data_IF_728479885813
#
_entry.id   IF_728479885813
#
_cell.length_a   1.000
_cell.length_b   1.000
_cell.length_c   1.000
_cell.angle_alpha   90.00
_cell.angle_beta   90.00
_cell.angle_gamma   90.00
#
_symmetry.space_group_name_H-M   'P 1'
#
loop_
_entity.id
_entity.type
_entity.pdbx_description
1 polymer ?
#
# COMPACT_ATOMS: atom_id res chain seq x y z
N UNK A 1 -4.51 -21.53 -27.27
CA UNK A 1 -5.48 -22.48 -27.63
C UNK A 1 -5.85 -22.83 -28.82
N UNK A 2 -5.76 -23.98 -29.15
CA UNK A 2 -6.52 -24.32 -30.57
C UNK A 2 -7.57 -23.85 -30.85
N UNK A 3 -8.16 -23.57 -32.27
CA UNK A 3 -9.04 -23.01 -32.78
C UNK A 3 -10.58 -23.85 -32.65
N UNK A 4 -10.19 -25.19 -32.16
CA UNK A 4 -11.53 -25.95 -31.79
C UNK A 4 -11.49 -25.86 -30.03
N UNK A 5 -10.88 -25.27 -28.74
CA UNK A 5 -11.11 -24.99 -27.74
C UNK A 5 -11.39 -23.49 -27.79
N UNK A 6 -11.01 -22.46 -28.56
CA UNK A 6 -11.21 -21.28 -28.79
C UNK A 6 -13.06 -21.14 -29.22
N UNK A 7 -13.24 -21.89 -29.99
CA UNK A 7 -14.41 -21.56 -30.33
C UNK A 7 -15.07 -22.75 -29.48
N UNK A 8 -14.89 -23.62 -28.86
CA UNK A 8 -15.72 -24.16 -27.98
C UNK A 8 -15.73 -23.70 -26.64
N UNK A 9 -14.74 -22.70 -26.24
CA UNK A 9 -15.00 -21.78 -25.03
C UNK A 9 -15.93 -20.79 -25.56
N UNK A 10 -16.18 -19.91 -26.82
CA UNK A 10 -16.88 -19.08 -27.44
C UNK A 10 -18.85 -19.43 -26.86
N UNK A 11 -19.04 -21.17 -27.21
CA UNK A 11 -19.79 -21.70 -27.09
C UNK A 11 -20.67 -21.91 -25.79
N UNK A 12 -19.55 -22.16 -24.94
CA UNK A 12 -19.51 -22.42 -23.32
C UNK A 12 -19.90 -21.02 -22.73
N UNK A 13 -19.01 -19.77 -22.83
CA UNK A 13 -19.36 -18.86 -22.27
C UNK A 13 -20.51 -17.26 -22.87
N UNK A 14 -20.83 -17.97 -24.38
CA UNK A 14 -22.21 -17.50 -25.07
C UNK A 14 -23.97 -18.11 -24.52
N UNK A 15 -23.30 -19.17 -23.89
CA UNK A 15 -24.26 -20.27 -23.43
C UNK A 15 -25.55 -20.99 -24.72
N UNK A 16 -24.75 -20.75 -26.36
CA UNK A 16 -25.49 -21.66 -27.25
C UNK A 16 -24.87 -22.54 -27.84
N UNK A 17 -25.39 -23.35 -28.95
CA UNK A 17 -24.28 -23.80 -29.99
C UNK A 17 -24.15 -23.36 -30.89
N UNK A 18 -23.35 -23.36 -31.51
CA UNK A 18 -22.85 -22.40 -32.57
C UNK A 18 -22.92 -23.62 -33.70
N UNK A 19 -23.99 -23.50 -34.84
CA UNK A 19 -24.75 -24.06 -35.97
C UNK A 19 -23.13 -23.92 -37.23
N UNK A 20 -23.21 -25.25 -37.85
CA UNK A 20 -22.70 -24.91 -38.81
C UNK A 20 -22.31 -23.79 -39.75
N UNK A 21 -23.86 -22.85 -39.60
CA UNK A 21 -24.12 -21.87 -40.45
C UNK A 21 -23.62 -20.53 -39.64
N UNK A 22 -22.70 -20.38 -38.31
CA UNK A 22 -22.75 -19.57 -37.89
C UNK A 22 -21.00 -19.91 -37.33
N UNK A 23 -20.73 -20.88 -37.76
CA UNK A 23 -19.38 -22.13 -37.46
C UNK A 23 -18.57 -20.98 -38.21
N UNK A 24 -18.38 -20.57 -39.21
CA UNK A 24 -17.45 -19.90 -40.18
C UNK A 24 -17.64 -18.41 -39.39
N UNK A 25 -18.59 -17.95 -39.16
CA UNK A 25 -18.07 -16.29 -38.53
C UNK A 25 -17.69 -16.10 -36.75
N UNK A 26 -17.77 -17.61 -35.91
CA UNK A 26 -17.32 -17.73 -34.79
C UNK A 26 -15.67 -18.40 -34.81
N UNK A 27 -15.31 -18.46 -36.17
CA UNK A 27 -13.69 -19.18 -36.42
C UNK A 27 -12.77 -17.36 -36.76
N UNK A 28 -13.78 -16.32 -37.43
CA UNK A 28 -13.21 -15.16 -37.85
C UNK A 28 -13.06 -14.43 -36.53
N UNK A 29 -14.09 -15.04 -35.44
CA UNK A 29 -14.51 -14.13 -34.21
C UNK A 29 -12.97 -14.43 -33.63
N UNK A 30 -12.78 -15.32 -33.05
CA UNK A 30 -12.07 -15.94 -32.66
C UNK A 30 -10.58 -16.13 -32.76
N UNK A 31 -10.21 -15.90 -34.08
CA UNK A 31 -9.42 -15.34 -34.39
C UNK A 31 -8.88 -13.82 -34.34
N UNK A 32 -10.16 -13.46 -34.48
CA UNK A 32 -9.32 -11.58 -34.44
C UNK A 32 -9.59 -11.15 -33.27
N UNK A 33 -10.02 -12.59 -31.95
CA UNK A 33 -9.68 -11.89 -30.72
C UNK A 33 -8.18 -12.53 -30.08
N UNK A 34 -7.12 -13.41 -30.93
CA UNK A 34 -6.02 -13.87 -30.91
C UNK A 34 -6.26 -15.27 -30.78
N UNK A 35 -7.07 -15.66 -30.16
CA UNK A 35 -7.14 -17.14 -29.49
C UNK A 35 -7.55 -16.68 -27.80
N UNK A 36 -7.38 -15.51 -27.69
CA UNK A 36 -7.08 -15.50 -25.79
C UNK A 36 -8.45 -15.45 -25.21
N UNK A 37 -8.43 -17.00 -24.31
CA UNK A 37 -9.68 -16.77 -23.31
C UNK A 37 -10.29 -16.26 -22.68
N UNK A 38 -9.43 -15.04 -22.37
CA UNK A 38 -10.27 -13.83 -21.79
C UNK A 38 -11.07 -13.23 -22.87
N UNK A 39 -10.50 -12.76 -23.87
CA UNK A 39 -11.20 -12.10 -24.92
C UNK A 39 -12.53 -12.79 -25.49
N UNK A 40 -12.17 -13.78 -25.16
CA UNK A 40 -13.42 -14.68 -26.01
C UNK A 40 -14.07 -14.94 -24.64
N UNK A 41 -14.18 -14.93 -23.78
CA UNK A 41 -14.92 -15.26 -22.70
C UNK A 41 -16.02 -13.52 -22.29
N UNK A 42 -15.30 -12.49 -22.53
CA UNK A 42 -16.22 -11.55 -22.14
C UNK A 42 -16.84 -11.56 -23.85
N UNK A 43 -16.38 -11.63 -24.75
CA UNK A 43 -17.46 -11.49 -25.83
C UNK A 43 -18.61 -12.29 -25.82
N UNK A 44 -17.80 -13.85 -25.48
CA UNK A 44 -19.70 -14.47 -25.40
C UNK A 44 -20.10 -14.11 -24.46
N UNK A 45 -19.80 -14.03 -22.86
CA UNK A 45 -21.03 -13.22 -22.07
C UNK A 45 -21.90 -12.08 -22.60
N UNK A 46 -21.08 -11.37 -23.44
CA UNK A 46 -21.06 -10.33 -24.14
C UNK A 46 -22.77 -10.52 -25.21
N UNK A 47 -22.28 -11.95 -25.69
CA UNK A 47 -23.43 -12.10 -26.68
C UNK A 47 -24.58 -12.96 -26.16
N UNK A 48 -24.05 -13.68 -25.25
CA UNK A 48 -25.20 -14.40 -24.25
C UNK A 48 -26.39 -13.46 -24.04
N UNK A 49 -26.02 -12.37 -23.28
CA UNK A 49 -26.67 -10.98 -22.57
C UNK A 49 -27.55 -10.06 -23.72
N UNK A 50 -27.50 -10.46 -24.49
CA UNK A 50 -27.96 -9.23 -25.77
C UNK A 50 -28.44 -10.52 -27.05
N UNK A 51 -28.65 -11.65 -26.89
CA UNK A 51 -28.73 -12.24 -27.54
C UNK A 51 -28.84 -12.08 -29.65
N UNK A 52 -27.47 -11.64 -29.62
CA UNK A 52 -26.88 -11.12 -30.41
C UNK A 52 -26.11 -11.96 -31.58
N UNK A 53 -26.19 -12.12 -32.97
CA UNK A 53 -25.78 -13.14 -33.83
C UNK A 53 -24.01 -12.87 -33.81
N UNK A 54 -23.69 -13.87 -34.17
CA UNK A 54 -22.11 -13.81 -33.73
C UNK A 54 -21.64 -12.88 -35.01
N UNK A 55 -21.66 -13.07 -36.48
CA UNK A 55 -21.92 -12.20 -37.65
C UNK A 55 -21.83 -10.65 -37.27
N UNK A 56 -23.22 -9.61 -36.65
CA UNK A 56 -22.61 -8.59 -35.86
C UNK A 56 -21.74 -8.09 -35.51
N UNK A 57 -21.56 -9.11 -33.79
CA UNK A 57 -20.07 -8.81 -33.23
C UNK A 57 -18.73 -8.67 -34.54
N UNK A 58 -18.77 -9.44 -35.20
CA UNK A 58 -17.60 -9.57 -35.64
C UNK A 58 -17.62 -8.48 -36.70
N UNK A 59 -18.61 -7.75 -37.37
CA UNK A 59 -18.78 -6.96 -38.38
C UNK A 59 -18.24 -5.36 -37.17
N UNK A 60 -18.88 -5.74 -35.99
CA UNK A 60 -18.78 -4.31 -35.01
C UNK A 60 -16.81 -4.12 -34.83
N UNK A 61 -16.42 -5.37 -34.36
CA UNK A 61 -14.94 -5.04 -34.03
C UNK A 61 -14.37 -5.04 -35.25
N UNK A 62 -14.51 -5.14 -36.38
CA UNK A 62 -13.81 -5.14 -37.80
C UNK A 62 -13.48 -3.24 -37.71
N UNK A 63 -14.72 -2.62 -38.17
CA UNK A 63 -15.12 -1.40 -37.88
C UNK A 63 -14.50 -0.50 -36.92
N UNK A 64 -14.03 -1.09 -35.82
CA UNK A 64 -13.40 -0.60 -34.64
C UNK A 64 -11.90 -0.77 -34.79
N UNK A 65 -11.14 -2.13 -35.34
CA UNK A 65 -10.29 -2.62 -35.40
C UNK A 65 -9.26 -0.98 -36.20
N UNK A 66 -9.64 -0.54 -37.19
CA UNK A 66 -9.04 0.55 -37.68
C UNK A 66 -8.50 1.38 -37.05
N UNK A 67 -8.74 1.84 -35.47
CA UNK A 67 -8.91 2.89 -34.38
C UNK A 67 -7.29 2.89 -33.87
N UNK A 68 -7.15 1.35 -33.67
CA UNK A 68 -6.56 0.89 -32.56
C UNK A 68 -4.95 0.40 -33.42
N UNK A 69 -4.89 0.66 -34.34
CA UNK A 69 -3.91 0.37 -35.24
C UNK A 69 -2.36 0.97 -34.61
N UNK A 70 -2.48 2.04 -33.95
CA UNK A 70 -1.57 3.09 -32.85
C UNK A 70 -0.38 1.91 -32.10
N UNK A 71 -1.03 0.74 -31.59
CA UNK A 71 -0.46 -0.27 -30.44
C UNK A 71 0.35 -0.82 -31.48
N UNK A 72 0.96 -0.66 -32.79
CA UNK A 72 1.46 -1.68 -33.53
C UNK A 72 3.02 -0.69 -33.44
N UNK A 73 2.51 0.76 -32.83
CA UNK A 73 4.28 1.38 -32.99
C UNK A 73 5.19 0.92 -31.60
N UNK A 74 6.67 1.85 -32.53
CA UNK A 74 7.35 1.16 -31.07
C UNK A 74 7.34 2.02 -29.93
N UNK A 75 6.85 2.96 -29.30
CA UNK A 75 6.45 3.41 -28.34
C UNK A 75 5.49 2.46 -27.53
N UNK A 76 4.44 2.17 -27.59
CA UNK A 76 3.34 0.76 -27.46
C UNK A 76 4.05 -0.18 -27.06
N UNK A 77 5.07 -0.56 -27.64
CA UNK A 77 5.94 -1.81 -27.36
C UNK A 77 6.77 -1.91 -26.23
N UNK A 78 7.36 -0.15 -25.59
CA UNK A 78 8.23 -0.50 -24.76
C UNK A 78 6.94 -0.11 -23.36
N UNK A 79 6.08 0.34 -23.50
CA UNK A 79 5.01 0.72 -22.64
C UNK A 79 4.55 -0.88 -22.07
N UNK A 80 4.13 -1.74 -22.89
CA UNK A 80 3.49 -2.78 -22.90
C UNK A 80 4.43 -4.34 -23.42
N UNK A 81 4.33 -5.32 -22.88
CA UNK A 81 5.58 -6.42 -22.80
C UNK A 81 5.23 -7.07 -23.85
N UNK A 82 3.57 -7.16 -24.49
CA UNK A 82 3.17 -7.75 -25.60
C UNK A 82 1.99 -7.48 -25.62
N UNK A 83 2.02 -6.56 -27.37
CA UNK A 83 1.61 -5.23 -27.73
C UNK A 83 0.25 -6.42 -28.56
N UNK A 84 0.23 -7.39 -28.83
CA UNK A 84 -0.48 -8.61 -30.00
C UNK A 84 -1.79 -9.08 -29.13
N UNK A 85 -1.21 -9.52 -27.56
CA UNK A 85 -2.46 -9.73 -26.94
C UNK A 85 -3.23 -8.78 -26.03
N UNK A 86 -2.99 -7.53 -26.17
CA UNK A 86 -3.22 -6.53 -25.60
C UNK A 86 -4.73 -5.86 -27.43
N UNK A 87 -4.41 -6.22 -28.33
CA UNK A 87 -5.02 -5.48 -28.94
C UNK A 87 -6.27 -6.55 -29.69
N UNK A 88 -6.33 -7.55 -29.41
CA UNK A 88 -7.56 -8.19 -29.26
C UNK A 88 -8.84 -8.21 -28.14
N UNK A 89 -7.88 -8.07 -26.86
CA UNK A 89 -8.71 -7.64 -25.69
C UNK A 89 -8.82 -5.87 -26.09
N UNK A 90 -8.21 -5.22 -26.56
CA UNK A 90 -8.95 -3.61 -26.10
C UNK A 90 -9.61 -3.60 -27.25
N UNK A 91 -10.00 -4.52 -28.30
CA UNK A 91 -10.88 -4.51 -29.15
C UNK A 91 -12.32 -4.89 -28.69
N UNK A 92 -12.37 -5.67 -27.58
CA UNK A 92 -13.65 -6.07 -27.46
C UNK A 92 -13.94 -5.42 -26.06
N UNK A 93 -12.89 -4.74 -25.33
CA UNK A 93 -13.37 -4.03 -24.20
C UNK A 93 -13.99 -2.59 -24.34
N UNK A 94 -13.39 -2.35 -25.61
CA UNK A 94 -13.98 -0.92 -25.90
C UNK A 94 -15.40 -0.67 -26.30
N UNK A 95 -16.00 -2.29 -26.56
CA UNK A 95 -17.39 -2.35 -27.13
C UNK A 95 -18.57 -2.98 -25.51
N UNK A 96 -17.40 -3.42 -24.46
CA UNK A 96 -18.12 -4.04 -23.39
C UNK A 96 -18.09 -2.69 -22.56
N UNK A 97 -17.16 -1.66 -22.89
CA UNK A 97 -17.39 -0.56 -21.55
C UNK A 97 -18.03 0.86 -21.68
N UNK A 98 -18.06 0.74 -23.42
CA UNK A 98 -19.15 2.17 -23.39
C UNK A 98 -20.40 1.56 -22.96
N UNK A 99 -20.94 0.21 -23.09
CA UNK A 99 -22.30 -0.65 -23.08
C UNK A 99 -22.06 -0.63 -21.32
N UNK A 100 -21.48 -0.95 -20.50
CA UNK A 100 -20.75 -0.94 -18.96
C UNK A 100 -21.64 0.52 -18.51
N UNK A 101 -20.93 1.63 -19.25
CA UNK A 101 -20.98 2.98 -18.71
C UNK A 101 -22.56 3.65 -19.36
N UNK A 102 -23.16 3.19 -20.52
CA UNK A 102 -24.76 3.23 -20.42
C UNK A 102 -25.91 2.11 -19.79
N UNK A 103 -25.12 1.26 -19.28
CA UNK A 103 -26.32 0.50 -18.78
C UNK A 103 -26.00 0.63 -17.61
N UNK A 104 -24.65 0.82 -16.56
CA UNK A 104 -24.47 1.13 -15.18
C UNK A 104 -23.01 2.21 -14.63
N UNK A 105 -23.90 3.24 -14.38
CA UNK A 105 -22.86 4.30 -13.81
C UNK A 105 -21.75 3.44 -12.84
N UNK A 106 -22.81 2.59 -12.16
CA UNK A 106 -22.43 2.17 -10.43
C UNK A 106 -21.06 1.02 -10.76
N UNK A 107 -21.30 0.72 -11.96
CA UNK A 107 -20.26 -0.95 -12.40
C UNK A 107 -19.08 0.04 -12.89
N UNK A 108 -19.44 1.03 -14.01
CA UNK A 108 -18.45 1.35 -14.12
C UNK A 108 -17.62 2.04 -13.76
N UNK A 109 -18.12 3.16 -12.55
CA UNK A 109 -17.27 3.51 -11.28
C UNK A 109 -16.42 2.42 -10.89
N UNK A 110 -16.92 1.42 -10.19
CA UNK A 110 -16.39 0.83 -9.25
C UNK A 110 -15.52 -0.35 -10.14
N UNK A 111 -15.61 -0.54 -11.42
CA UNK A 111 -14.76 -1.30 -12.08
C UNK A 111 -13.09 -0.82 -12.18
N UNK A 112 -13.47 0.86 -12.98
CA UNK A 112 -12.43 1.41 -13.05
C UNK A 112 -11.59 2.04 -11.36
N UNK A 113 -12.38 2.32 -10.76
CA UNK A 113 -11.78 2.10 -9.15
C UNK A 113 -10.58 0.92 -8.85
N UNK A 114 -10.95 0.06 -9.05
CA UNK A 114 -10.48 -1.68 -8.83
C UNK A 114 -9.30 -2.01 -9.75
N UNK A 115 -9.56 -1.19 -11.04
CA UNK A 115 -8.22 -0.88 -11.75
C UNK A 115 -6.87 -0.44 -11.69
N UNK A 116 -6.82 -0.14 -10.02
CA UNK A 116 -5.80 0.64 -9.15
C UNK A 116 -5.31 -0.06 -8.28
N UNK A 117 -6.23 -0.80 -8.01
CA UNK A 117 -5.78 -1.66 -6.63
C UNK A 117 -5.33 -3.31 -7.10
N UNK A 118 -4.99 -3.86 -6.29
CA UNK A 118 -4.41 -5.32 -6.53
C UNK A 118 -5.28 -6.07 -7.38
N UNK A 119 -5.40 -6.98 -8.09
CA UNK A 119 -6.45 -7.34 -8.83
C UNK A 119 -6.66 -8.65 -8.52
N UNK A 120 -5.59 -9.17 -7.53
CA UNK A 120 -6.35 -10.99 -7.07
C UNK A 120 -6.86 -10.60 -5.57
N UNK A 121 -7.67 -11.64 -4.86
CA UNK A 121 -8.27 -11.41 -3.75
C UNK A 121 -9.15 -9.81 -3.46
N UNK A 122 -9.78 -9.64 -4.27
CA UNK A 122 -10.44 -7.92 -3.94
C UNK A 122 -11.40 -8.31 -3.16
N UNK A 123 -11.65 -7.98 -1.60
CA UNK A 123 -12.70 -8.55 -1.05
C UNK A 123 -14.19 -7.40 -1.34
N UNK A 124 -15.37 -8.18 -0.95
CA UNK A 124 -16.45 -7.46 -1.13
C UNK A 124 -16.26 -6.49 -0.78
N UNK A 125 -15.85 -5.91 0.61
CA UNK A 125 -15.58 -4.55 1.19
C UNK A 125 -14.90 -3.34 0.78
N UNK A 126 -13.97 -3.48 -0.26
CA UNK A 126 -13.34 -3.27 -1.36
C UNK A 126 -14.19 -2.52 -2.73
N UNK A 127 -14.74 -3.50 -2.96
CA UNK A 127 -16.15 -3.33 -3.94
C UNK A 127 -17.32 -2.36 -3.27
N UNK A 128 -17.28 -2.66 -2.15
CA UNK A 128 -18.69 -1.83 -1.54
C UNK A 128 -18.14 -0.74 -1.08
N UNK A 129 -16.72 -0.29 -0.49
CA UNK A 129 -15.73 1.23 -0.92
C UNK A 129 -16.01 1.83 -2.00
N UNK A 130 -15.83 1.18 -3.13
CA UNK A 130 -15.47 2.04 -4.31
C UNK A 130 -16.92 1.49 -4.62
N UNK A 131 -18.29 1.63 -4.03
CA UNK A 131 -19.47 2.15 -4.36
C UNK A 131 -19.90 3.10 -3.33
N UNK A 132 -19.09 3.42 -1.95
CA UNK A 132 -19.90 4.51 -1.31
C UNK A 132 -21.42 5.01 -1.42
N UNK A 133 -20.58 5.81 -2.76
CA UNK A 133 -21.71 6.90 -2.77
C UNK A 133 -23.05 6.14 -3.33
N UNK A 134 -23.37 4.78 -3.48
CA UNK A 134 -24.41 4.42 -4.15
C UNK A 134 -24.87 3.28 -3.07
N UNK A 135 -26.67 2.79 -3.37
CA UNK A 135 -26.87 1.76 -2.17
C UNK A 135 -26.45 0.64 -2.80
N UNK A 136 -26.34 -0.21 -1.65
CA UNK A 136 -25.90 -1.19 -1.13
C UNK A 136 -26.65 -2.59 -2.44
N UNK A 137 -27.39 -2.34 -2.65
CA UNK A 137 -28.43 -3.17 -3.72
C UNK A 137 -27.81 -2.10 -5.27
N UNK A 138 -27.45 -1.24 -5.44
CA UNK A 138 -27.01 -0.68 -6.77
C UNK A 138 -25.57 -1.11 -6.65
N UNK A 139 -25.26 -1.56 -5.88
CA UNK A 139 -23.43 -1.77 -5.31
C UNK A 139 -23.67 -3.58 -5.89
N UNK A 140 -24.26 -4.22 -5.56
CA UNK A 140 -24.98 -5.88 -5.80
C UNK A 140 -24.85 -5.91 -7.31
N UNK A 141 -25.66 -5.06 -7.76
CA UNK A 141 -26.25 -5.13 -9.31
C UNK A 141 -25.12 -5.06 -10.42
N UNK A 142 -24.34 -3.88 -9.84
CA UNK A 142 -23.35 -3.07 -10.41
C UNK A 142 -21.93 -4.94 -10.17
N UNK A 143 -21.87 -4.99 -9.09
CA UNK A 143 -20.95 -6.51 -9.06
C UNK A 143 -21.69 -7.64 -10.17
N UNK A 144 -22.70 -8.16 -9.70
CA UNK A 144 -23.40 -9.11 -10.98
C UNK A 144 -23.04 -8.84 -12.54
N UNK A 145 -23.23 -7.41 -12.69
CA UNK A 145 -22.84 -6.91 -13.78
C UNK A 145 -21.40 -7.17 -14.23
N UNK A 146 -20.27 -6.92 -13.21
CA UNK A 146 -19.19 -6.77 -13.46
C UNK A 146 -18.58 -8.70 -13.86
N UNK A 147 -18.98 -9.18 -12.80
CA UNK A 147 -19.24 -11.55 -13.21
C UNK A 147 -19.71 -11.42 -14.70
N UNK A 148 -21.34 -10.85 -14.76
CA UNK A 148 -21.68 -11.27 -16.05
C UNK A 148 -20.97 -10.69 -17.17
N UNK A 149 -20.06 -9.65 -16.85
CA UNK A 149 -19.27 -9.11 -18.43
C UNK A 149 -18.29 -10.19 -18.24
N UNK A 150 -17.80 -10.43 -16.93
CA UNK A 150 -16.19 -11.37 -16.86
C UNK A 150 -15.22 -10.20 -16.52
N UNK A 151 -15.44 -9.24 -16.00
CA UNK A 151 -14.39 -8.59 -15.86
C UNK A 151 -14.01 -8.75 -13.91
N UNK A 152 -15.01 -9.42 -13.66
CA UNK A 152 -14.78 -10.31 -12.01
C UNK A 152 -14.53 -11.08 -12.28
N UNK A 153 -13.80 -12.27 -11.66
CA UNK A 153 -14.06 -13.66 -11.34
C UNK A 153 -14.42 -13.79 -9.99
N UNK A 154 -15.15 -14.58 -9.59
CA UNK A 154 -15.40 -14.80 -7.71
C UNK A 154 -14.17 -15.98 -7.86
N UNK A 155 -13.74 -15.95 -6.76
CA UNK A 155 -12.66 -17.09 -6.30
C UNK A 155 -12.81 -18.18 -5.35
N UNK A 156 -14.49 -17.85 -4.01
CA UNK A 156 -14.81 -17.95 -3.44
C UNK A 156 -16.37 -18.84 -3.32
N UNK A 157 -16.67 -19.77 -3.22
CA UNK A 157 -18.12 -20.35 -3.27
C UNK A 157 -18.96 -19.12 -2.30
N UNK A 158 -18.45 -18.59 -1.74
CA UNK A 158 -19.09 -17.57 -0.85
C UNK A 158 -19.65 -16.06 -1.33
N UNK A 159 -18.73 -15.82 -3.02
CA UNK A 159 -19.13 -14.84 -3.48
C UNK A 159 -18.39 -13.49 -2.19
N UNK A 160 -17.57 -13.52 -1.95
CA UNK A 160 -16.62 -12.63 -1.18
C UNK A 160 -15.40 -11.69 -1.62
N UNK A 161 -14.77 -12.49 -2.25
CA UNK A 161 -13.53 -12.67 -3.16
C UNK A 161 -12.99 -12.57 -4.45
N UNK A 162 -13.04 -11.77 -4.99
CA UNK A 162 -13.05 -11.52 -6.20
C UNK A 162 -11.52 -11.37 -6.75
N UNK A 163 -11.53 -11.58 -8.36
CA UNK A 163 -10.33 -11.51 -9.03
C UNK A 163 -10.30 -10.73 -10.34
N UNK A 164 -9.49 -9.60 -10.50
CA UNK A 164 -9.71 -9.34 -11.92
C UNK A 164 -8.03 -9.34 -12.91
N UNK A 165 -8.84 -10.16 -14.26
CA UNK A 165 -7.67 -10.14 -14.61
C UNK A 165 -6.65 -9.05 -15.16
N UNK A 166 -5.24 -9.11 -15.17
CA UNK A 166 -4.48 -8.20 -15.42
C UNK A 166 -4.49 -6.95 -16.51
N UNK A 167 -4.60 -7.95 -17.26
CA UNK A 167 -5.14 -7.20 -18.93
C UNK A 167 -6.69 -6.56 -18.73
N UNK A 168 -7.38 -6.41 -17.87
CA UNK A 168 -8.38 -5.97 -18.08
C UNK A 168 -8.11 -4.36 -16.80
N UNK A 169 -7.22 -4.56 -16.30
CA UNK A 169 -6.62 -3.49 -15.63
C UNK A 169 -5.94 -2.70 -16.13
N UNK A 170 -5.05 -3.22 -17.35
CA UNK A 170 -4.37 -3.07 -18.46
C UNK A 170 -4.72 -1.61 -19.26
N UNK A 171 -5.85 -2.82 -19.48
CA UNK A 171 -6.94 -2.08 -20.31
C UNK A 171 -7.80 -1.11 -20.16
N UNK A 172 -8.08 -0.93 -18.90
CA UNK A 172 -8.61 0.05 -18.17
C UNK A 172 -7.88 1.51 -18.54
N UNK A 173 -6.83 1.12 -17.70
CA UNK A 173 -6.09 2.13 -17.50
C UNK A 173 -5.43 3.10 -18.66
N UNK A 174 -5.11 2.08 -20.13
CA UNK A 174 -4.54 2.79 -20.89
C UNK A 174 -5.56 3.30 -21.64
N UNK A 175 -7.01 2.70 -21.50
CA UNK A 175 -8.22 3.46 -22.12
C UNK A 175 -8.33 4.93 -21.85
N UNK A 176 -8.68 5.05 -20.24
CA UNK A 176 -8.10 6.61 -19.65
C UNK A 176 -7.18 7.01 -20.00
N UNK A 177 -6.08 7.04 -20.43
CA UNK A 177 -4.88 7.29 -20.90
C UNK A 177 -5.07 8.10 -22.23
N UNK A 178 -5.47 7.16 -22.94
CA UNK A 178 -6.13 7.43 -24.10
C UNK A 178 -7.35 8.58 -24.51
N UNK A 179 -8.13 8.53 -23.27
CA UNK A 179 -9.34 9.32 -23.46
C UNK A 179 -8.84 10.42 -23.62
N UNK A 180 -10.13 11.87 -24.32
CA UNK A 180 -9.59 13.23 -24.42
C UNK A 180 -9.95 13.89 -23.05
N UNK A 181 -9.89 13.29 -21.77
CA UNK A 181 -10.00 14.06 -20.62
C UNK A 181 -9.18 13.01 -19.52
N UNK A 182 -7.58 13.67 -19.49
CA UNK A 182 -6.22 13.66 -18.28
C UNK A 182 -7.13 13.54 -16.65
N UNK A 183 -7.94 14.25 -16.70
CA UNK A 183 -8.63 14.33 -15.16
C UNK A 183 -9.14 12.65 -14.82
N UNK A 184 -9.90 11.65 -15.84
CA UNK A 184 -10.24 10.61 -15.47
C UNK A 184 -9.56 9.64 -14.55
N UNK A 185 -8.08 9.48 -14.82
CA UNK A 185 -7.34 8.67 -14.41
C UNK A 185 -6.46 8.83 -13.56
N UNK A 186 -6.54 10.00 -12.88
CA UNK A 186 -5.89 11.14 -11.95
C UNK A 186 -7.34 10.87 -10.90
N UNK A 187 -8.41 10.89 -11.10
CA UNK A 187 -10.21 11.22 -10.70
C UNK A 187 -9.99 9.16 -9.85
N UNK A 188 -9.92 8.32 -10.89
CA UNK A 188 -10.26 6.51 -10.48
C UNK A 188 -9.07 6.07 -9.65
N UNK A 189 -7.77 6.96 -10.03
CA UNK A 189 -6.54 6.17 -9.34
C UNK A 189 -6.89 6.64 -8.03
N UNK A 190 -6.77 8.35 -7.66
CA UNK A 190 -7.84 9.24 -6.52
C UNK A 190 -8.26 8.33 -5.64
N UNK A 191 -9.44 8.54 -5.96
CA UNK A 191 -10.73 7.06 -5.43
C UNK A 191 -10.18 5.57 -5.01
N UNK A 192 -9.21 5.29 -6.37
CA UNK A 192 -8.66 3.82 -5.29
C UNK A 192 -7.46 3.77 -4.12
N UNK A 193 -7.27 5.08 -3.77
CA UNK A 193 -6.32 5.39 -2.91
C UNK A 193 -7.14 5.75 -1.61
N UNK A 194 -8.25 6.46 -1.77
CA UNK A 194 -9.35 6.42 -0.87
C UNK A 194 -9.85 5.31 -0.42
N UNK A 195 -10.41 4.98 -0.58
CA UNK A 195 -10.39 3.68 -1.10
C UNK A 195 -9.96 2.86 -0.15
N UNK A 196 -8.81 2.43 -0.33
CA UNK A 196 -8.14 1.36 0.55
C UNK A 196 -7.59 2.32 1.60
N UNK A 197 -7.33 3.16 1.55
CA UNK A 197 -6.93 4.70 2.94
C UNK A 197 -7.92 4.33 4.00
N UNK A 198 -9.25 4.39 3.61
CA UNK A 198 -10.10 4.38 4.30
C UNK A 198 -10.91 3.14 4.97
N UNK A 199 -10.19 1.47 4.46
CA UNK A 199 -10.30 0.36 4.70
C UNK A 199 -9.06 -0.16 5.52
N UNK A 200 -8.07 0.39 5.23
CA UNK A 200 -6.94 -0.51 5.97
C UNK A 200 -6.80 0.09 7.42
N UNK A 201 -6.79 -0.75 8.28
CA UNK A 201 -7.28 -0.38 9.69
C UNK A 201 -5.89 -0.20 10.83
N UNK A 202 -6.09 -0.03 11.55
CA UNK A 202 -5.43 1.03 12.55
C UNK A 202 -3.90 -0.48 13.15
N UNK A 203 -3.21 -0.05 12.96
CA UNK A 203 -2.01 -1.48 12.84
C UNK A 203 -2.14 -1.76 14.22
N UNK A 204 -2.04 -0.70 14.93
CA UNK A 204 -2.03 -1.14 16.81
C UNK A 204 -3.16 -1.32 17.12
N UNK A 205 -4.41 -1.73 16.99
CA UNK A 205 -6.03 -1.97 16.94
C UNK A 205 -5.81 -3.39 17.65
N UNK A 206 -7.32 -3.88 18.13
CA UNK A 206 -7.98 -4.66 17.90
C UNK A 206 -8.12 -5.43 16.67
N UNK A 207 -8.36 -4.67 15.76
CA UNK A 207 -8.44 -5.41 14.45
C UNK A 207 -7.05 -5.41 13.25
N UNK A 208 -6.17 -5.19 13.68
CA UNK A 208 -4.75 -5.25 13.28
C UNK A 208 -4.35 -6.32 12.17
N UNK A 209 -4.99 -7.64 12.64
CA UNK A 209 -4.77 -8.43 11.80
C UNK A 209 -5.63 -8.70 10.35
N UNK A 210 -6.79 -7.42 10.10
CA UNK A 210 -7.03 -7.20 9.42
C UNK A 210 -6.70 -6.55 8.01
N UNK A 211 -5.33 -6.06 8.31
CA UNK A 211 -4.47 -5.49 7.56
C UNK A 211 -3.71 -6.39 6.47
N UNK A 212 -3.96 -7.55 6.90
CA UNK A 212 -3.13 -8.61 5.75
C UNK A 212 -4.21 -8.45 4.41
N UNK A 213 -5.80 -8.22 4.43
CA UNK A 213 -6.41 -8.47 3.82
C UNK A 213 -6.71 -7.46 2.92
N UNK A 214 -5.77 -6.44 3.31
CA UNK A 214 -5.68 -4.74 2.21
C UNK A 214 -4.11 -4.77 2.27
N UNK A 215 -3.45 -5.63 2.64
CA UNK A 215 -1.74 -4.92 2.33
C UNK A 215 -1.23 -5.21 0.97
N UNK A 216 -1.86 -6.04 0.43
CA UNK A 216 -1.47 -6.16 -1.46
C UNK A 216 -2.42 -4.98 -2.46
N UNK A 217 -3.35 -4.46 -1.49
CA UNK A 217 -3.76 -3.89 -2.53
C UNK A 217 -3.78 -2.15 -1.96
N UNK A 218 -2.69 -1.84 -0.48
CA UNK A 218 -2.31 -0.79 -0.29
C UNK A 218 -1.02 -0.39 -0.80
N UNK A 219 -0.05 -1.21 -1.09
CA UNK A 219 1.05 -1.43 -2.11
C UNK A 219 0.87 -0.98 -3.19
N UNK A 220 -0.37 -1.85 -3.94
CA UNK A 220 -0.22 -1.44 -4.79
C UNK A 220 -1.00 0.27 -5.65
N UNK A 221 -1.81 0.42 -4.48
CA UNK A 221 -2.23 2.29 -4.89
C UNK A 221 -0.81 2.62 -4.48
N UNK A 222 0.11 2.77 -3.71
CA UNK A 222 0.86 3.41 -3.77
C UNK A 222 1.92 3.71 -4.75
N UNK A 223 1.55 2.96 -5.90
CA UNK A 223 2.36 2.95 -7.01
C UNK A 223 2.33 4.21 -7.83
N UNK A 224 0.55 4.52 -7.54
CA UNK A 224 0.06 5.50 -8.34
C UNK A 224 -0.09 7.01 -7.48
N UNK A 225 1.00 6.94 -6.68
CA UNK A 225 1.31 8.24 -5.61
C UNK A 225 1.08 9.31 -6.39
N UNK A 226 2.02 9.32 -8.01
CA UNK A 226 2.49 11.19 -8.45
C UNK A 226 1.37 11.00 -9.34
N UNK A 227 0.11 9.96 -9.55
CA UNK A 227 -0.16 9.84 -10.68
C UNK A 227 -1.77 10.79 -10.43
N UNK A 228 -2.19 10.44 -8.98
CA UNK A 228 -3.01 11.06 -8.32
C UNK A 228 -2.89 12.38 -7.54
N UNK A 229 -1.20 12.65 -7.56
CA UNK A 229 -0.75 13.50 -6.59
C UNK A 229 -0.68 13.95 -5.54
N UNK A 230 -0.77 12.73 -4.77
CA UNK A 230 -1.25 12.23 -3.00
C UNK A 230 0.05 11.52 -2.88
N UNK A 231 1.10 12.03 -2.98
CA UNK A 231 2.75 11.29 -2.24
C UNK A 231 2.16 11.28 -0.64
N UNK A 232 1.93 12.61 -0.31
CA UNK A 232 1.89 12.66 1.07
C UNK A 232 0.87 11.53 1.99
N UNK A 233 -0.25 11.47 1.29
CA UNK A 233 -1.27 10.48 2.16
C UNK A 233 -0.52 8.95 1.69
N UNK A 234 -0.09 9.11 0.38
CA UNK A 234 0.22 7.58 0.46
C UNK A 234 1.90 7.04 0.81
N UNK A 235 2.48 8.67 1.30
CA UNK A 235 3.28 8.26 1.97
C UNK A 235 3.36 7.80 3.65
N UNK A 236 2.14 8.57 4.11
CA UNK A 236 1.04 8.20 5.53
C UNK A 236 0.76 6.73 5.23
N UNK A 237 0.18 5.87 4.07
CA UNK A 237 -0.38 4.96 4.68
C UNK A 237 0.43 4.14 4.52
N UNK A 238 1.95 4.07 3.84
CA UNK A 238 2.83 2.84 3.73
C UNK A 238 3.76 3.23 5.13
N UNK A 239 3.67 4.01 5.85
CA UNK A 239 3.83 3.92 7.32
C UNK A 239 3.27 3.34 7.96
N UNK A 240 1.58 2.89 7.48
CA UNK A 240 0.20 2.54 8.55
C UNK A 240 0.93 1.00 8.03
N UNK A 241 1.15 1.12 6.64
CA UNK A 241 1.33 -0.77 6.11
C UNK A 241 2.51 -1.10 6.91
N UNK A 242 3.89 -0.20 7.14
CA UNK A 242 5.45 -0.69 7.58
C UNK A 242 5.02 -1.17 9.11
N UNK A 243 3.85 -0.23 10.28
CA UNK A 243 4.01 -0.57 11.20
C UNK A 243 2.96 -2.06 11.16
N UNK A 244 2.09 -2.64 10.73
CA UNK A 244 1.81 -3.91 10.70
C UNK A 244 2.40 -4.56 10.22
N UNK A 245 3.40 -4.76 9.22
CA UNK A 245 4.48 -5.77 9.13
C UNK A 245 5.83 -5.73 9.84
N UNK A 246 6.16 -4.32 10.84
CA UNK A 246 7.01 -4.65 11.83
C UNK A 246 6.13 -5.38 12.63
N UNK A 247 5.00 -5.26 13.13
CA UNK A 247 4.30 -6.19 14.40
C UNK A 247 4.23 -7.29 13.97
N UNK A 248 3.82 -7.91 12.68
CA UNK A 248 4.08 -9.13 12.17
C UNK A 248 5.14 -10.10 11.88
N UNK A 249 6.41 -9.27 12.67
CA UNK A 249 7.88 -9.40 12.30
C UNK A 249 8.52 -10.03 10.55
N UNK A 250 7.48 -8.79 9.81
CA UNK A 250 8.08 -9.54 8.33
C UNK A 250 8.67 -7.95 7.95
N UNK A 251 10.21 -8.33 8.48
CA UNK A 251 11.45 -7.24 8.07
C UNK A 251 11.86 -6.69 7.10
N UNK A 252 11.93 -7.76 6.05
CA UNK A 252 12.44 -7.19 4.82
C UNK A 252 11.38 -6.82 3.84
N UNK A 253 9.64 -7.45 4.21
CA UNK A 253 8.86 -6.56 3.27
C UNK A 253 8.80 -4.90 4.35
N UNK A 254 8.63 -4.48 5.31
CA UNK A 254 8.51 -4.01 5.78
C UNK A 254 10.08 -2.45 5.92
N UNK A 255 11.16 -3.34 5.28
CA UNK A 255 12.23 -2.68 4.61
C UNK A 255 12.09 -1.81 3.46
N UNK A 256 11.36 -2.69 2.59
CA UNK A 256 10.92 -2.18 0.80
C UNK A 256 9.90 -0.84 1.06
N UNK A 257 8.79 -1.31 2.05
CA UNK A 257 7.81 -0.57 1.75
C UNK A 257 8.88 1.20 2.50
N UNK A 258 9.07 0.84 4.05
CA UNK A 258 9.68 2.32 4.35
C UNK A 258 10.32 2.76 3.77
N UNK A 259 11.65 2.09 3.13
CA UNK A 259 12.64 2.54 1.49
C UNK A 259 11.68 3.54 0.47
N UNK A 260 10.54 3.12 0.25
CA UNK A 260 9.54 4.07 -0.70
C UNK A 260 8.92 5.06 0.10
N UNK A 261 8.67 5.10 1.50
CA UNK A 261 7.71 6.00 2.31
C UNK A 261 9.21 7.04 2.17
N UNK A 262 10.27 6.59 2.72
CA UNK A 262 11.29 7.77 3.06
C UNK A 262 11.86 8.59 1.70
N UNK A 263 11.75 7.55 0.59
CA UNK A 263 11.77 8.01 -0.67
C UNK A 263 10.91 9.13 -0.77
N UNK A 264 9.54 8.96 -1.13
CA UNK A 264 8.67 9.90 -1.07
C UNK A 264 8.72 11.20 -0.14
N UNK A 265 8.65 10.84 1.19
CA UNK A 265 8.75 12.12 2.29
C UNK A 265 10.07 13.22 2.16
N UNK A 266 11.49 12.56 1.73
CA UNK A 266 12.27 13.17 1.43
C UNK A 266 12.54 14.03 0.34
N UNK A 267 11.79 14.02 -0.98
CA UNK A 267 11.63 15.01 -2.05
C UNK A 267 10.76 15.15 -1.64
N UNK A 268 9.56 15.39 -1.02
CA UNK A 268 8.50 16.34 -1.11
C UNK A 268 8.48 17.61 0.15
N UNK A 269 9.12 17.12 1.37
CA UNK A 269 9.03 17.23 2.59
C UNK A 269 10.90 17.90 2.79
N UNK A 270 11.70 16.94 2.56
CA UNK A 270 13.14 17.51 2.72
C UNK A 270 13.26 16.61 3.33
N UNK A 271 15.20 16.28 3.46
CA UNK A 271 15.63 15.48 4.35
C UNK A 271 15.79 15.91 5.95
N UNK A 272 15.64 16.95 6.21
CA UNK A 272 15.22 17.67 7.38
C UNK A 272 13.70 17.77 8.64
N UNK A 273 13.14 17.39 7.46
CA UNK A 273 11.66 17.24 7.62
C UNK A 273 11.12 16.33 8.81
N UNK A 274 10.36 16.21 9.98
CA UNK A 274 10.25 15.48 11.19
C UNK A 274 9.87 13.93 10.66
N UNK A 275 8.93 13.99 9.81
CA UNK A 275 8.44 12.29 9.41
C UNK A 275 9.25 11.97 8.23
N UNK A 276 10.21 12.69 7.62
CA UNK A 276 11.56 11.97 6.98
C UNK A 276 12.43 11.28 7.94
N UNK A 277 12.36 11.78 9.13
CA UNK A 277 13.45 11.56 9.79
C UNK A 277 12.90 10.58 11.12
N UNK A 278 11.62 10.44 10.72
CA UNK A 278 10.61 9.86 11.30
C UNK A 278 11.18 8.28 10.44
N UNK A 279 10.61 8.45 9.40
CA UNK A 279 11.33 7.16 8.39
C UNK A 279 12.55 6.73 8.92
N UNK A 280 13.36 7.78 8.55
CA UNK A 280 14.75 6.72 8.49
C UNK A 280 15.11 5.81 9.90
N UNK A 281 14.28 6.94 11.20
CA UNK A 281 14.37 5.86 12.74
C UNK A 281 13.73 4.60 12.39
N UNK A 282 12.60 4.37 11.90
CA UNK A 282 11.77 3.16 11.62
C UNK A 282 12.61 2.12 10.96
N UNK A 283 13.14 2.93 9.86
CA UNK A 283 14.57 1.79 8.58
C UNK A 283 15.72 1.25 9.51
N UNK A 284 16.17 2.47 10.28
CA UNK A 284 17.20 1.81 11.80
C UNK A 284 16.59 0.60 12.03
N UNK A 285 15.40 0.99 12.98
CA UNK A 285 14.80 0.21 13.43
C UNK A 285 14.54 -1.42 12.83
N UNK A 286 14.08 -1.77 11.57
CA UNK A 286 14.37 -2.38 10.89
C UNK A 286 15.12 -3.36 10.26
N UNK A 287 16.42 -2.46 10.49
CA UNK A 287 17.77 -2.91 10.32
C UNK A 287 18.33 -4.09 11.20
N UNK A 288 18.23 -3.40 12.86
CA UNK A 288 18.55 -3.62 14.08
C UNK A 288 17.92 -5.14 14.10
N UNK A 289 16.59 -4.68 13.96
CA UNK A 289 15.50 -6.32 13.68
C UNK A 289 16.28 -7.29 13.14
N UNK A 290 16.41 -7.05 11.96
CA UNK A 290 16.87 -7.93 11.15
C UNK A 290 18.57 -8.30 11.07
N UNK A 291 19.54 -7.75 12.41
CA UNK A 291 20.85 -8.47 12.82
C UNK A 291 21.72 -7.23 12.31
N UNK A 292 21.16 -6.55 11.36
CA UNK A 292 22.42 -5.25 9.77
C UNK A 292 22.49 -4.39 11.12
N UNK A 293 23.50 -4.58 12.22
CA UNK A 293 23.30 -3.29 13.20
C UNK A 293 24.37 -2.35 12.37
N UNK A 294 25.31 -2.59 11.79
CA UNK A 294 26.36 -1.74 10.75
C UNK A 294 25.42 -0.76 10.17
N UNK A 295 24.47 -0.96 9.51
CA UNK A 295 23.30 -0.12 8.85
C UNK A 295 22.93 0.64 9.85
N UNK A 296 22.20 -0.25 10.75
CA UNK A 296 21.44 0.60 11.98
C UNK A 296 22.37 1.83 12.68
N UNK A 297 23.43 1.51 13.00
CA UNK A 297 24.35 2.79 13.86
C UNK A 297 24.52 3.77 12.09
N UNK A 298 24.56 3.31 10.94
CA UNK A 298 24.93 4.47 10.11
C UNK A 298 23.56 5.86 10.13
N UNK A 299 22.21 4.25 10.14
CA UNK A 299 21.61 5.49 9.70
C UNK A 299 20.98 6.26 11.08
N UNK A 300 20.73 5.40 12.36
CA UNK A 300 20.59 6.03 13.41
C UNK A 300 20.95 7.31 14.08
N UNK A 301 22.81 7.26 13.96
CA UNK A 301 23.96 8.57 13.97
C UNK A 301 23.32 9.26 12.97
N UNK A 302 22.96 9.16 11.82
CA UNK A 302 22.42 10.47 11.07
C UNK A 302 21.15 11.09 11.54
N UNK A 303 20.25 10.22 12.10
CA UNK A 303 18.91 10.88 12.31
C UNK A 303 19.40 11.56 13.72
N UNK A 304 20.12 11.28 14.49
CA UNK A 304 20.39 11.70 16.01
C UNK A 304 21.13 13.23 15.54
N UNK A 305 22.18 13.32 14.28
CA UNK A 305 23.22 14.65 14.04
C UNK A 305 21.85 15.74 13.67
N UNK A 306 20.98 14.80 12.89
CA UNK A 306 19.89 15.82 12.31
C UNK A 306 19.08 16.66 13.44
N UNK A 307 18.34 15.42 14.09
CA UNK A 307 17.36 15.99 15.32
C UNK A 307 18.38 16.99 16.20
N UNK A 308 19.50 16.59 16.16
CA UNK A 308 20.02 17.56 17.82
C UNK A 308 20.35 18.95 16.76
N UNK A 309 21.16 19.33 15.68
CA UNK A 309 20.65 20.77 14.90
C UNK A 309 18.94 21.09 14.92
N UNK A 310 18.59 20.41 14.73
CA UNK A 310 17.07 20.98 14.31
C UNK A 310 15.76 21.18 16.07
N UNK A 311 16.28 20.21 16.97
CA UNK A 311 15.13 20.75 17.99
C UNK A 311 16.09 20.80 19.28
N UNK A 312 17.57 20.52 18.94
CA UNK A 312 18.53 20.62 20.15
C UNK A 312 18.94 19.16 21.42
N UNK A 313 20.47 19.34 22.23
CA UNK A 313 20.53 18.58 22.70
C UNK A 313 19.59 17.76 23.67
N UNK A 314 18.37 18.59 24.04
CA UNK A 314 17.40 18.47 25.04
C UNK A 314 16.31 17.83 24.69
N UNK A 315 15.91 17.92 23.68
CA UNK A 315 14.67 17.64 23.38
C UNK A 315 14.54 16.05 23.04
N UNK A 316 13.63 15.53 24.05
CA UNK A 316 12.70 14.07 23.90
C UNK A 316 12.87 13.20 22.31
N UNK A 317 12.98 13.31 21.25
CA UNK A 317 13.18 12.79 19.85
C UNK A 317 14.61 12.93 19.88
N UNK A 318 15.55 13.90 20.34
CA UNK A 318 17.11 13.63 20.00
C UNK A 318 17.92 12.67 21.33
N UNK A 319 17.07 12.67 22.05
CA UNK A 319 17.86 11.86 23.35
C UNK A 319 17.37 10.53 23.10
N UNK A 320 16.18 10.17 22.96
CA UNK A 320 15.39 9.06 21.91
C UNK A 320 16.48 8.12 21.29
N UNK A 321 16.92 9.17 20.16
CA UNK A 321 17.98 8.37 18.97
C UNK A 321 19.30 8.40 19.67
N UNK A 322 19.47 9.14 20.59
CA UNK A 322 20.69 8.70 21.16
C UNK A 322 20.70 7.95 22.25
N UNK A 323 19.73 7.61 22.63
CA UNK A 323 19.67 6.31 23.71
C UNK A 323 19.23 4.90 22.66
N UNK A 324 18.78 5.06 21.20
CA UNK A 324 18.57 3.95 20.35
C UNK A 324 20.64 3.59 20.05
N UNK A 325 21.08 5.06 19.62
CA UNK A 325 22.67 4.44 19.40
C UNK A 325 23.32 3.56 20.88
N UNK A 326 22.71 3.87 22.02
CA UNK A 326 23.80 3.48 22.93
C UNK A 326 23.59 1.50 22.77
N UNK A 327 22.23 1.58 22.14
CA UNK A 327 21.60 0.14 22.33
C UNK A 327 22.02 -0.41 20.93
N UNK A 328 22.37 0.23 20.09
CA UNK A 328 23.29 -0.41 18.95
C UNK A 328 24.63 -0.73 18.86
N UNK A 329 25.35 0.34 19.77
CA UNK A 329 26.53 -0.13 20.49
C UNK A 329 27.42 -0.65 21.21
N UNK A 330 25.55 -1.41 21.71
CA UNK A 330 26.74 -2.43 23.21
C UNK A 330 26.15 -3.97 22.31
N UNK A 331 25.36 -4.12 21.75
CA UNK A 331 24.95 -5.40 20.37
C UNK A 331 26.30 -5.23 19.45
N UNK A 332 27.16 -4.20 19.05
CA UNK A 332 28.45 -4.03 18.74
C UNK A 332 29.35 -4.31 19.39
N UNK A 333 29.28 -4.95 20.71
CA UNK A 333 30.17 -4.78 21.89
C UNK A 333 31.19 -3.75 21.75
N UNK A 334 30.65 -2.32 21.90
CA UNK A 334 31.00 -1.32 22.07
C UNK A 334 30.67 -0.48 22.98
N UNK A 335 30.81 -1.56 24.23
CA UNK A 335 29.96 -0.98 25.74
C UNK A 335 30.74 0.22 26.42
N UNK A 336 32.11 0.79 26.27
CA UNK A 336 32.88 1.90 26.70
C UNK A 336 31.10 2.60 26.10
N UNK A 337 31.35 2.76 24.95
CA UNK A 337 30.60 4.18 24.43
C UNK A 337 29.11 4.02 24.87
N UNK A 338 29.37 2.94 24.70
CA UNK A 338 27.25 2.61 25.34
C UNK A 338 26.87 3.23 26.85
N UNK A 339 27.63 2.78 27.17
CA UNK A 339 27.77 3.42 28.28
C UNK A 339 27.79 4.82 29.20
N UNK A 340 28.78 5.81 28.39
CA UNK A 340 29.27 7.10 28.02
C UNK A 340 27.58 7.79 27.45
N UNK A 341 27.11 7.38 26.72
CA UNK A 341 25.80 7.85 26.33
C UNK A 341 24.70 7.80 26.94
N UNK A 342 24.64 6.50 27.28
CA UNK A 342 23.47 6.17 28.31
C UNK A 342 23.77 7.19 29.56
N UNK A 343 24.51 6.79 30.13
CA UNK A 343 24.87 7.79 31.25
C UNK A 343 24.53 8.80 30.72
N UNK A 344 24.86 10.30 30.12
CA UNK A 344 24.53 11.11 29.39
C UNK A 344 23.17 11.55 29.23
N UNK A 345 22.07 10.68 28.37
CA UNK A 345 21.10 10.33 27.94
C UNK A 345 20.08 10.32 29.49
N UNK A 346 20.26 9.27 30.45
CA UNK A 346 20.12 9.15 32.02
C UNK A 346 19.72 10.43 33.15
N UNK A 347 21.12 10.96 32.58
CA UNK A 347 21.46 12.63 33.35
C UNK A 347 20.35 13.59 32.74
N UNK A 348 20.32 13.89 31.77
CA UNK A 348 19.89 14.41 30.86
C UNK A 348 18.05 14.43 30.85
N UNK A 349 17.63 13.18 30.73
CA UNK A 349 16.68 12.84 30.91
C UNK A 349 15.91 13.43 32.58
N UNK A 350 16.73 12.33 34.10
CA UNK A 350 16.54 13.34 35.23
C UNK A 350 16.37 14.36 35.65
N UNK A 351 17.38 15.08 34.67
CA UNK A 351 17.21 16.49 34.84
C UNK A 351 15.92 17.72 34.65
N UNK A 352 15.20 17.11 33.30
CA UNK A 352 14.42 18.09 32.35
C UNK A 352 13.12 16.80 33.04
N UNK A 353 13.00 15.81 33.30
CA UNK A 353 11.71 15.10 33.46
C UNK A 353 11.46 14.78 35.00
N UNK A 354 12.61 14.82 35.28
CA UNK A 354 12.45 14.28 36.92
C UNK A 354 12.39 12.28 37.22
N UNK A 355 13.11 12.24 38.07
CA UNK A 355 13.36 10.31 38.28
C UNK A 355 12.56 9.97 38.10
N UNK A 356 11.43 10.09 38.36
CA UNK A 356 10.09 9.31 38.42
C UNK A 356 9.34 9.05 36.49
N UNK A 357 10.12 9.59 36.04
CA UNK A 357 9.47 9.96 34.42
C UNK A 357 9.23 8.67 33.36
N UNK A 358 8.80 7.84 33.19
CA UNK A 358 9.03 6.64 32.47
C UNK A 358 10.22 6.61 31.57
N UNK A 359 10.95 7.96 30.71
CA UNK A 359 12.08 8.08 29.78
C UNK A 359 12.72 7.69 30.80
N UNK A 360 12.76 8.33 31.64
CA UNK A 360 14.70 8.51 32.64
C UNK A 360 13.97 7.39 33.23
N UNK A 361 13.39 6.11 33.94
CA UNK A 361 13.13 4.96 34.05
C UNK A 361 13.73 4.00 33.05
N UNK A 362 13.56 4.15 31.84
CA UNK A 362 13.71 3.36 30.70
C UNK A 362 15.49 3.62 30.39
N UNK A 363 15.65 4.78 30.46
CA UNK A 363 17.41 5.22 30.09
C UNK A 363 18.27 4.45 31.11
N UNK A 364 17.65 4.59 32.26
CA UNK A 364 18.60 3.64 33.91
C UNK A 364 18.63 2.29 33.71
N UNK A 365 17.00 2.11 33.26
CA UNK A 365 17.13 0.56 32.63
C UNK A 365 18.02 -0.08 31.73
N UNK A 366 18.17 0.54 30.89
CA UNK A 366 19.19 0.50 29.84
C UNK A 366 20.68 0.76 29.75
N UNK A 367 20.80 1.81 30.42
CA UNK A 367 22.85 1.92 31.41
C UNK A 367 22.67 0.67 32.15
N UNK A 368 22.04 -0.35 33.27
CA UNK A 368 21.80 -1.44 33.57
C UNK A 368 22.32 -2.23 33.19
N UNK A 369 21.44 -2.58 31.45
CA UNK A 369 21.68 -3.72 30.42
C UNK A 369 23.54 -3.43 30.25
N UNK A 370 23.47 -2.11 29.87
CA UNK A 370 24.85 -2.21 29.71
C UNK A 370 26.29 -2.52 31.00
N UNK A 371 25.92 -1.93 31.91
CA UNK A 371 27.15 -2.70 33.29
C UNK A 371 26.62 -4.06 33.00
N UNK A 372 25.33 -4.80 32.55
CA UNK A 372 25.69 -6.38 32.92
C UNK A 372 26.41 -6.74 31.48
N UNK A 373 26.16 -5.99 30.38
CA UNK A 373 27.12 -6.66 29.12
C UNK A 373 28.42 -6.21 29.22
N UNK A 374 29.14 -5.53 30.33
CA UNK A 374 30.29 -5.57 30.96
C UNK A 374 30.68 -6.03 31.87
N UNK A 375 29.72 -7.20 31.85
CA UNK A 375 30.09 -8.26 33.33
C UNK A 375 30.29 -7.42 34.57
N UNK A 376 29.90 -5.66 34.76
CA UNK A 376 29.49 -4.91 36.14
C UNK A 376 28.30 -5.16 36.80
N UNK A 377 28.38 -6.18 37.26
CA UNK A 377 27.15 -6.93 37.92
C UNK A 377 26.42 -6.10 38.75
N UNK A 378 27.36 -5.76 39.95
CA UNK A 378 27.72 -5.03 41.26
C UNK A 378 26.50 -3.77 40.82
N UNK A 379 27.24 -3.13 39.70
CA UNK A 379 26.45 -1.62 39.72
C UNK A 379 24.87 -2.48 38.72
N UNK A 380 24.92 -3.42 38.03
CA UNK A 380 23.73 -3.76 37.04
C UNK A 380 22.57 -3.77 38.21
N UNK A 381 23.24 -4.46 39.08
CA UNK A 381 22.31 -4.81 40.49
C UNK A 381 21.41 -3.82 41.49
N UNK A 382 22.58 -2.46 40.74
CA UNK A 382 22.49 -1.65 42.04
C UNK A 382 21.44 -0.49 41.78
N UNK A 383 21.79 -0.46 40.01
CA UNK A 383 20.35 0.11 39.10
C UNK A 383 19.29 -0.02 38.77
N UNK A 384 19.14 -2.09 38.84
CA UNK A 384 17.74 -2.60 38.73
C UNK A 384 17.32 -2.61 39.94
N UNK A 385 17.68 -2.75 41.15
CA UNK A 385 16.87 -2.32 42.23
C UNK A 385 16.34 -0.69 42.36
N UNK A 386 17.67 0.28 41.89
CA UNK A 386 16.64 1.63 41.51
C UNK A 386 15.15 1.78 40.68
N UNK A 387 15.51 1.28 39.94
CA UNK A 387 14.74 1.44 38.89
C UNK A 387 13.18 0.34 39.19
N UNK A 388 13.33 -0.86 40.12
CA UNK A 388 12.09 -1.51 41.17
C UNK A 388 11.27 -0.94 41.80
N UNK A 389 12.67 0.27 42.55
CA UNK A 389 12.04 1.14 43.57
C UNK A 389 11.22 2.35 43.09
N UNK A 390 11.78 2.83 41.67
CA UNK A 390 10.95 3.76 41.06
C UNK A 390 9.70 3.80 40.75
N UNK A 391 9.29 2.24 39.98
CA UNK A 391 8.50 1.91 39.49
C UNK A 391 6.77 1.46 40.34
N UNK A 392 7.74 0.89 41.73
CA UNK A 392 6.86 0.56 42.32
C UNK A 392 6.37 1.75 43.30
N UNK A 393 6.84 3.01 43.29
CA UNK A 393 6.30 4.10 43.67
C UNK A 393 5.18 5.31 42.57
N UNK A 394 5.13 4.42 41.55
CA UNK A 394 4.23 5.32 40.62
C UNK A 394 3.18 4.13 40.39
N UNK A 395 2.11 5.10 39.91
CA UNK A 395 0.77 4.54 40.06
C UNK A 395 0.39 3.54 38.67
N UNK A 396 0.60 2.72 38.81
CA UNK A 396 0.54 1.36 37.76
C UNK A 396 -1.11 1.95 36.81
N UNK A 397 0.01 2.49 35.41
CA UNK A 397 -0.66 2.12 34.29
C UNK A 397 -0.93 0.86 33.79
N UNK A 398 -2.21 0.04 33.61
CA UNK A 398 -1.57 -0.97 33.05
C UNK A 398 -0.97 -0.90 31.41
N UNK A 399 0.27 -1.83 31.38
CA UNK A 399 0.67 -2.55 30.74
C UNK A 399 0.14 -3.06 29.10
N UNK A 400 0.38 -1.71 28.11
CA UNK A 400 0.09 -1.64 27.33
C UNK A 400 1.71 -1.76 26.32
N UNK A 401 1.78 -2.79 25.86
CA UNK A 401 3.79 -2.80 25.50
C UNK A 401 3.25 -1.76 23.76
N UNK A 402 3.39 -0.76 24.05
CA UNK A 402 3.31 0.29 22.87
C UNK A 402 4.49 0.62 22.69
N UNK A 403 5.67 -0.51 22.01
CA UNK A 403 6.96 0.04 22.10
C UNK A 403 7.37 0.89 20.41
N UNK A 404 6.13 1.20 19.94
CA UNK A 404 6.61 1.61 18.49
C UNK A 404 5.76 3.01 18.46
N UNK A 405 4.46 3.43 19.32
CA UNK A 405 3.77 4.87 19.38
C UNK A 405 4.38 6.26 20.14
N UNK A 406 5.65 6.71 19.56
CA UNK A 406 5.74 7.70 20.31
C UNK A 406 6.21 8.99 18.80
N UNK A 407 5.48 8.66 17.44
CA UNK A 407 5.46 9.82 16.45
C UNK A 407 4.53 10.57 16.29
N UNK A 408 3.48 10.81 17.59
CA UNK A 408 2.15 11.63 17.33
C UNK A 408 1.89 12.95 17.95
N UNK A 409 3.47 13.32 18.75
CA UNK A 409 3.38 14.90 19.51
C UNK A 409 3.88 15.96 18.60
N UNK A 410 3.55 15.92 17.44
CA UNK A 410 4.14 16.80 16.40
C UNK A 410 3.15 17.90 16.09
N UNK A 411 2.32 18.29 17.10
CA UNK A 411 0.85 19.53 16.57
C UNK A 411 1.16 20.24 17.73
N UNK A 412 2.02 21.12 18.37
CA UNK A 412 1.64 22.44 19.01
C UNK A 412 3.15 22.99 19.43
N UNK A 413 3.07 23.67 18.20
CA UNK A 413 4.08 24.73 18.64
C UNK A 413 3.23 25.96 17.71
N UNK A 414 2.55 26.84 18.85
CA UNK A 414 2.56 27.85 18.72
C UNK A 414 3.64 28.85 18.69
N UNK A 415 3.68 29.92 17.48
CA UNK A 415 4.72 30.82 17.59
C UNK A 415 4.87 31.77 18.61
N UNK A 416 5.74 31.78 19.52
CA UNK A 416 5.69 32.70 20.67
C UNK A 416 5.47 34.94 20.47
N UNK A 417 4.87 35.11 20.43
CA UNK A 417 4.57 36.73 20.23
C UNK A 417 5.83 37.74 21.04
N UNK A 418 6.60 37.65 20.35
CA UNK A 418 7.34 38.39 21.14
C UNK A 418 7.11 39.97 21.27
N UNK A 419 6.90 40.07 22.89
CA UNK A 419 6.45 41.56 23.09
C UNK A 419 7.70 42.67 22.81
N UNK A 420 7.55 43.52 21.91
CA UNK A 420 8.17 45.07 21.68
C UNK A 420 7.34 45.49 22.05
N UNK A 421 7.80 46.37 23.13
CA UNK A 421 7.37 47.76 23.49
C UNK A 421 8.10 48.82 22.92
N UNK A 422 7.10 50.08 22.76
CA UNK A 422 7.86 51.40 21.39
C UNK A 422 6.70 51.83 21.83
#
# INVERSE_FOLDING_TARGET
MTLNEAVRLLELTSQRSIHSAEHSAATVLVDNLQRLPLAISQVGAYIQRRQRSISRVVFKLSNESSRWRILKEPEARRQFPRPGVLSGVLQTWNVSMRRLRSESEVAYRILHILAFTDGQRIRFGIIAAAGIDFSQDDVADALQRLVDFSFLRPLDTDGNCYEMHILVQEAIRYGLRQGHDRQDELYFSNMALQTIINLFPDPFGDSWFECENYLTHAMCVSEWAELCQKEVEVSDLLQDVSSYLICSCRWKEAELVLTRAYTLRSRLLGGMHAKTLDSMERLAGVYYEQGIYGKAEEVEAKVFDLRQRILGETHPDTLWTRGRLATIYDVLGQHDKAREIGLAVFKTRQNVLGDRHPDTIWALSQLGNTYHQMAQYGEAEEIELRVLKLEAGSPRRETSIDYLDHGQAGDDIRPAESARQG
#
